data_IF_365305918222
#
_entry.id   IF_365305918222
#
_cell.length_a   1.000
_cell.length_b   1.000
_cell.length_c   1.000
_cell.angle_alpha   90.00
_cell.angle_beta   90.00
_cell.angle_gamma   90.00
#
_symmetry.space_group_name_H-M   'P 1'
#
loop_
_entity.id
_entity.type
_entity.pdbx_description
1 polymer ?
#
# COMPACT_ATOMS: atom_id res chain seq x y z
N UNK A 1 -32.21 47.73 61.02
CA UNK A 1 -31.06 47.60 61.08
C UNK A 1 -31.34 46.17 60.51
N UNK A 2 -30.67 46.07 59.06
CA UNK A 2 -29.57 45.96 58.37
C UNK A 2 -29.34 44.56 58.60
N UNK A 3 -28.27 43.74 57.82
CA UNK A 3 -27.28 42.83 57.16
C UNK A 3 -27.97 41.30 57.24
N UNK A 4 -27.54 40.67 56.37
CA UNK A 4 -26.85 40.21 55.24
C UNK A 4 -27.02 39.48 54.29
N UNK A 5 -27.33 39.67 53.35
CA UNK A 5 -27.57 38.82 51.96
C UNK A 5 -26.06 38.30 51.91
N UNK A 6 -25.67 37.02 51.76
CA UNK A 6 -24.42 36.42 51.90
C UNK A 6 -24.53 35.73 50.83
N UNK A 7 -23.35 36.82 49.92
CA UNK A 7 -23.39 36.07 48.16
C UNK A 7 -22.46 35.33 48.08
N UNK A 8 -22.14 34.30 47.75
CA UNK A 8 -21.54 33.13 47.39
C UNK A 8 -20.61 33.30 46.00
N UNK A 9 -19.55 34.72 45.93
CA UNK A 9 -19.09 34.33 44.37
C UNK A 9 -18.45 33.13 44.53
N UNK A 10 -18.75 32.21 43.62
CA UNK A 10 -18.13 31.15 43.15
C UNK A 10 -17.60 31.18 41.57
N UNK A 11 -16.30 32.34 41.15
CA UNK A 11 -16.02 32.73 39.89
C UNK A 11 -14.78 32.32 39.54
N UNK A 12 -13.96 31.98 40.63
CA UNK A 12 -12.53 31.36 40.24
C UNK A 12 -12.09 30.35 39.87
N UNK A 13 -12.72 29.52 40.77
CA UNK A 13 -12.33 27.89 40.45
C UNK A 13 -13.15 27.12 39.43
N UNK A 14 -14.08 27.60 38.94
CA UNK A 14 -14.56 26.79 37.52
C UNK A 14 -13.46 27.33 36.25
N UNK A 15 -13.36 28.41 36.25
CA UNK A 15 -12.54 28.72 35.28
C UNK A 15 -11.40 28.17 35.43
N UNK A 16 -10.48 28.15 36.18
CA UNK A 16 -9.12 27.57 36.62
C UNK A 16 -9.43 25.91 35.66
N UNK A 17 -10.20 25.30 36.44
CA UNK A 17 -10.47 24.09 35.92
C UNK A 17 -10.76 23.89 34.39
N UNK A 18 -11.52 24.82 33.64
CA UNK A 18 -11.69 24.61 32.88
C UNK A 18 -10.96 24.88 31.50
N UNK A 19 -9.93 25.51 31.84
CA UNK A 19 -8.73 25.88 31.69
C UNK A 19 -7.50 25.08 31.28
N UNK A 20 -7.38 24.14 32.39
CA UNK A 20 -6.86 23.07 32.91
C UNK A 20 -7.04 21.84 32.26
N UNK A 21 -8.47 21.46 32.20
CA UNK A 21 -9.18 20.89 30.74
C UNK A 21 -9.04 20.95 29.58
N UNK A 22 -9.35 22.61 29.28
CA UNK A 22 -8.76 22.76 27.34
C UNK A 22 -7.19 22.49 27.48
N UNK A 23 -6.46 22.22 28.40
CA UNK A 23 -4.67 22.41 27.84
C UNK A 23 -4.44 20.80 27.73
N UNK A 24 -5.35 19.96 28.65
CA UNK A 24 -5.52 18.58 28.92
C UNK A 24 -5.79 17.93 27.31
N UNK A 25 -6.99 18.15 27.35
CA UNK A 25 -7.31 18.12 25.92
C UNK A 25 -6.70 18.45 24.13
N UNK A 26 -6.06 19.63 24.55
CA UNK A 26 -5.00 20.18 23.54
C UNK A 26 -4.18 19.29 23.58
N UNK A 27 -3.15 18.64 24.74
CA UNK A 27 -2.13 17.86 24.85
C UNK A 27 -2.31 16.42 24.34
N UNK A 28 -4.13 15.97 24.50
CA UNK A 28 -3.80 14.48 24.60
C UNK A 28 -4.83 14.96 23.12
N UNK A 29 -5.06 15.62 22.13
CA UNK A 29 -5.43 15.57 20.82
C UNK A 29 -3.86 15.22 20.30
N UNK A 30 -2.82 16.30 20.78
CA UNK A 30 -1.63 16.47 19.97
C UNK A 30 -0.69 15.36 20.42
N UNK A 31 -0.63 14.58 21.43
CA UNK A 31 -0.55 13.45 21.60
C UNK A 31 -0.81 12.13 20.52
N UNK A 32 -2.09 12.32 20.47
CA UNK A 32 -2.54 11.32 19.71
C UNK A 32 -2.72 11.30 18.17
N UNK A 33 -2.35 12.60 17.69
CA UNK A 33 -2.05 12.86 16.37
C UNK A 33 -0.67 12.72 16.04
N UNK A 34 0.21 12.77 17.07
CA UNK A 34 1.71 12.56 16.97
C UNK A 34 2.22 11.14 16.83
N UNK A 35 1.20 10.23 17.81
CA UNK A 35 1.26 8.75 17.53
C UNK A 35 0.84 7.92 16.37
N UNK A 36 -0.50 8.88 16.00
CA UNK A 36 -1.30 7.81 15.01
C UNK A 36 -0.21 8.49 13.37
N UNK A 37 0.20 9.27 13.30
CA UNK A 37 0.93 9.90 12.26
C UNK A 37 2.30 8.99 12.52
N UNK A 38 3.17 8.88 13.32
CA UNK A 38 4.45 8.31 13.21
C UNK A 38 4.18 6.61 13.24
N UNK A 39 3.28 6.05 13.95
CA UNK A 39 2.70 4.82 13.82
C UNK A 39 1.97 4.59 11.98
N UNK A 40 1.89 5.46 10.97
CA UNK A 40 1.00 5.60 9.83
C UNK A 40 1.87 4.33 8.83
N UNK A 41 1.59 3.46 8.84
CA UNK A 41 2.22 2.17 8.10
C UNK A 41 2.53 3.24 6.42
N UNK A 42 1.46 3.44 5.53
CA UNK A 42 1.78 4.20 4.53
C UNK A 42 2.63 5.13 4.38
N UNK A 43 3.15 6.44 5.98
CA UNK A 43 4.08 7.05 5.64
C UNK A 43 5.40 6.81 4.97
N UNK A 44 5.63 7.69 4.04
CA UNK A 44 7.01 7.12 3.25
C UNK A 44 7.67 8.87 3.03
N UNK A 45 8.95 8.87 2.95
CA UNK A 45 9.74 9.88 2.35
C UNK A 45 10.12 10.00 1.03
N UNK A 46 9.15 10.83 0.05
CA UNK A 46 8.66 10.73 -1.28
C UNK A 46 10.19 11.60 -1.65
N UNK A 47 11.00 12.67 -0.58
CA UNK A 47 12.26 13.35 -1.13
C UNK A 47 13.50 12.13 -1.35
N UNK A 48 13.03 10.89 -0.19
CA UNK A 48 14.22 9.94 -0.05
C UNK A 48 14.09 9.23 -1.14
N UNK A 49 13.11 8.65 -1.69
CA UNK A 49 12.77 7.64 -2.39
C UNK A 49 11.78 8.09 -3.67
N UNK A 50 11.83 9.07 -4.30
CA UNK A 50 11.47 9.36 -5.59
C UNK A 50 10.11 9.49 -5.46
N UNK A 51 9.32 8.29 -4.63
CA UNK A 51 7.33 8.28 -4.74
C UNK A 51 6.94 7.92 -3.44
N UNK A 52 6.02 7.73 -3.47
CA UNK A 52 5.62 7.99 -1.72
C UNK A 52 5.00 6.15 -1.90
N UNK A 53 5.22 5.53 -0.75
CA UNK A 53 5.14 4.03 -0.82
C UNK A 53 3.41 3.64 -1.32
N UNK A 54 2.74 4.26 -0.95
CA UNK A 54 1.15 4.47 -1.59
C UNK A 54 1.17 4.14 -3.07
N UNK A 55 2.30 5.90 -4.05
CA UNK A 55 2.36 5.92 -5.23
C UNK A 55 2.59 4.48 -6.21
N UNK A 56 3.86 4.06 -5.01
CA UNK A 56 4.75 2.82 -5.24
C UNK A 56 3.80 1.59 -5.72
N UNK A 57 2.92 1.30 -4.67
CA UNK A 57 2.07 0.16 -4.54
C UNK A 57 0.70 0.05 -5.56
N UNK A 58 0.42 1.43 -6.28
CA UNK A 58 -0.42 1.81 -6.63
C UNK A 58 0.07 1.12 -8.31
N UNK A 59 1.18 1.83 -8.49
CA UNK A 59 2.22 1.42 -10.08
C UNK A 59 2.27 -0.02 -10.22
N UNK A 60 3.07 -0.74 -8.88
CA UNK A 60 2.86 -2.19 -9.59
C UNK A 60 1.34 -2.83 -9.76
N UNK A 61 0.36 -2.18 -8.71
CA UNK A 61 -1.00 -2.77 -9.17
C UNK A 61 -1.25 -2.62 -10.84
N UNK A 62 -1.40 -1.48 -11.30
CA UNK A 62 -1.35 -1.00 -12.42
C UNK A 62 -0.63 -2.29 -13.65
N UNK A 63 1.04 -2.45 -13.31
CA UNK A 63 1.69 -2.52 -14.30
C UNK A 63 1.31 -4.13 -13.83
N UNK A 64 0.36 -4.93 -13.18
CA UNK A 64 0.25 -6.18 -12.32
C UNK A 64 -1.36 -6.04 -13.83
N UNK A 65 -2.47 -5.57 -13.43
CA UNK A 65 -3.35 -5.38 -14.44
C UNK A 65 -2.79 -5.58 -16.00
N UNK A 66 -2.11 -4.59 -16.45
CA UNK A 66 -1.40 -4.57 -17.53
C UNK A 66 -0.69 -6.14 -18.44
N UNK A 67 -1.38 -6.99 -18.53
CA UNK A 67 -0.51 -8.56 -18.98
C UNK A 67 0.47 -8.42 -20.06
N UNK A 68 -0.55 -7.25 -21.12
CA UNK A 68 -0.05 -7.69 -22.22
C UNK A 68 1.84 -7.33 -21.80
N UNK A 69 2.10 -6.18 -21.34
CA UNK A 69 3.50 -5.99 -20.68
C UNK A 69 4.40 -6.36 -19.47
N UNK A 70 3.70 -7.43 -18.96
CA UNK A 70 3.84 -8.27 -17.93
C UNK A 70 4.78 -9.07 -18.85
N UNK A 71 5.88 -9.37 -18.10
CA UNK A 71 7.20 -10.45 -18.60
C UNK A 71 7.24 -11.22 -17.46
N UNK A 72 7.99 -12.09 -17.60
CA UNK A 72 8.18 -13.64 -16.72
C UNK A 72 9.73 -13.62 -16.57
N UNK A 73 10.28 -13.65 -15.42
CA UNK A 73 11.56 -13.49 -15.94
C UNK A 73 11.79 -15.25 -15.34
N UNK A 74 12.67 -15.91 -16.76
CA UNK A 74 12.87 -17.50 -16.72
C UNK A 74 14.39 -17.24 -17.28
N UNK A 75 15.25 -18.08 -16.15
CA UNK A 75 16.51 -18.53 -16.55
C UNK A 75 17.40 -17.42 -17.30
N UNK A 76 17.12 -16.01 -16.96
CA UNK A 76 18.02 -15.09 -16.75
C UNK A 76 16.88 -13.88 -18.56
N UNK A 77 16.43 -15.16 -18.89
CA UNK A 77 15.21 -14.09 -19.76
C UNK A 77 14.04 -13.64 -19.63
N UNK A 78 14.03 -12.65 -20.02
CA UNK A 78 12.56 -12.16 -19.68
C UNK A 78 11.30 -12.45 -20.71
N UNK A 79 10.34 -13.34 -20.64
CA UNK A 79 9.24 -13.60 -21.42
C UNK A 79 8.05 -13.25 -21.30
N UNK A 80 7.03 -12.48 -22.65
CA UNK A 80 6.01 -12.16 -21.93
C UNK A 80 5.35 -12.94 -21.57
N UNK A 81 4.08 -13.17 -20.40
CA UNK A 81 3.47 -13.73 -19.63
C UNK A 81 2.14 -14.36 -21.07
N UNK A 82 1.93 -13.47 -21.55
CA UNK A 82 0.90 -14.15 -22.41
C UNK A 82 1.43 -15.62 -23.44
N UNK A 83 2.93 -15.26 -24.08
CA UNK A 83 3.56 -16.17 -24.70
C UNK A 83 4.05 -17.31 -23.79
N UNK A 84 4.14 -17.57 -22.42
CA UNK A 84 4.19 -18.88 -21.30
C UNK A 84 3.01 -19.24 -21.21
N UNK A 85 2.23 -18.60 -21.05
CA UNK A 85 0.38 -18.69 -21.07
C UNK A 85 -0.30 -19.57 -22.28
N UNK A 86 -0.30 -18.69 -23.30
CA UNK A 86 -0.22 -19.58 -24.88
C UNK A 86 0.72 -21.11 -25.12
N UNK A 87 1.98 -20.86 -24.51
CA UNK A 87 2.30 -22.54 -24.61
C UNK A 87 1.92 -23.39 -23.70
N UNK A 88 0.81 -23.08 -22.38
CA UNK A 88 0.60 -24.23 -21.29
C UNK A 88 -0.89 -24.67 -21.70
N UNK A 89 -1.64 -23.19 -22.35
CA UNK A 89 -3.42 -23.30 -22.33
C UNK A 89 -3.39 -22.29 -23.47
N UNK A 90 -3.93 -22.09 -24.67
CA UNK A 90 -4.34 -21.85 -25.95
C UNK A 90 -5.07 -20.61 -25.61
N UNK A 91 -4.99 -19.69 -25.60
CA UNK A 91 -6.19 -18.55 -25.27
C UNK A 91 -7.14 -18.37 -26.34
N UNK A 92 -8.37 -18.80 -26.03
CA UNK A 92 -9.73 -18.06 -26.67
C UNK A 92 -9.80 -16.82 -27.63
N UNK A 93 -10.41 -16.72 -28.20
CA UNK A 93 -10.50 -15.22 -29.06
C UNK A 93 -11.09 -14.05 -27.92
N UNK A 94 -11.66 -14.37 -26.85
CA UNK A 94 -12.53 -13.48 -26.12
C UNK A 94 -12.23 -13.96 -24.67
N UNK A 95 -10.74 -14.96 -24.66
CA UNK A 95 -10.17 -15.00 -23.25
C UNK A 95 -9.14 -13.83 -22.70
N UNK A 96 -9.47 -13.23 -21.74
CA UNK A 96 -8.67 -11.98 -20.95
C UNK A 96 -8.05 -12.56 -19.90
N UNK A 97 -6.35 -12.33 -20.66
CA UNK A 97 -5.68 -12.76 -18.81
C UNK A 97 -5.16 -11.89 -18.21
N UNK A 98 -5.55 -12.22 -16.77
CA UNK A 98 -5.49 -11.08 -15.83
C UNK A 98 -4.69 -11.50 -14.32
N UNK A 99 -3.82 -10.95 -13.88
CA UNK A 99 -3.02 -11.10 -13.04
C UNK A 99 -3.11 -10.14 -11.60
N UNK A 100 -3.25 -10.99 -10.76
CA UNK A 100 -3.94 -10.30 -9.41
C UNK A 100 -3.08 -10.11 -8.33
N UNK A 101 -2.86 -9.38 -7.50
CA UNK A 101 -1.68 -9.61 -5.78
C UNK A 101 -3.30 -10.04 -4.94
N UNK A 102 -2.72 -11.57 -5.02
CA UNK A 102 -3.66 -12.29 -3.51
C UNK A 102 -3.31 -11.90 -2.13
N UNK A 103 -2.24 -11.13 -1.77
CA UNK A 103 -2.41 -10.46 -0.58
C UNK A 103 -3.22 -9.31 -0.12
N UNK A 104 -3.39 -9.54 1.41
CA UNK A 104 -4.15 -8.38 1.86
C UNK A 104 -3.81 -6.84 1.90
N UNK A 105 -3.97 -5.87 1.54
CA UNK A 105 -3.39 -4.29 1.38
C UNK A 105 -2.53 -4.28 2.99
N UNK A 106 -3.15 -4.92 4.01
CA UNK A 106 -2.25 -4.48 4.94
C UNK A 106 -0.71 -5.42 4.88
N UNK A 107 -0.68 -6.70 4.32
CA UNK A 107 0.50 -7.83 4.11
C UNK A 107 1.30 -6.70 2.80
N UNK A 108 0.66 -6.31 1.47
CA UNK A 108 1.63 -5.21 0.92
C UNK A 108 1.97 -4.22 1.09
N UNK A 109 1.47 -3.44 1.79
CA UNK A 109 2.36 -2.07 3.03
C UNK A 109 3.33 -2.53 3.62
N UNK A 110 3.54 -3.89 4.38
CA UNK A 110 3.79 -4.08 4.63
C UNK A 110 5.68 -5.35 4.54
N UNK A 111 5.39 -6.09 3.10
CA UNK A 111 6.27 -6.38 2.11
C UNK A 111 7.06 -5.15 1.41
N UNK A 112 6.64 -3.85 1.39
CA UNK A 112 7.16 -2.93 0.74
C UNK A 112 7.96 -2.40 1.69
N UNK A 113 9.19 -2.40 0.78
CA UNK A 113 11.05 -2.25 1.86
C UNK A 113 11.22 -1.26 0.61
N UNK A 114 12.18 -0.24 1.46
CA UNK A 114 12.94 0.81 0.43
C UNK A 114 14.33 0.32 0.38
N UNK A 115 14.78 0.44 -0.86
CA UNK A 115 15.95 0.23 -1.40
C UNK A 115 17.40 1.09 -0.65
N UNK A 116 18.04 0.62 -0.71
CA UNK A 116 19.59 1.59 -0.59
C UNK A 116 20.01 2.39 -1.48
N UNK A 117 19.95 3.61 -1.06
CA UNK A 117 20.71 4.62 -1.95
C UNK A 117 19.03 5.42 -2.67
N UNK A 118 17.66 4.82 -2.32
CA UNK A 118 16.51 5.22 -2.37
C UNK A 118 15.83 4.46 -3.24
N UNK A 119 14.57 4.93 -3.04
CA UNK A 119 13.14 3.77 -3.74
C UNK A 119 12.80 2.98 -3.11
N UNK A 120 11.66 1.83 -3.98
CA UNK A 120 10.86 1.35 -3.30
C UNK A 120 11.05 -0.79 -3.71
N UNK A 121 10.50 -1.59 -3.44
CA UNK A 121 10.30 -2.97 -3.51
C UNK A 121 9.33 -3.50 -2.80
N UNK A 122 8.89 -3.98 -3.79
CA UNK A 122 7.55 -5.43 -3.12
C UNK A 122 7.95 -6.70 -3.83
N UNK A 123 7.93 -7.83 -2.96
CA UNK A 123 7.83 -8.91 -3.27
C UNK A 123 6.36 -9.41 -2.78
N UNK A 124 5.23 -10.10 -3.80
CA UNK A 124 4.30 -10.22 -3.47
C UNK A 124 3.72 -11.67 -4.18
N UNK A 125 2.85 -12.71 -3.63
CA UNK A 125 1.92 -13.37 -4.99
C UNK A 125 1.03 -13.10 -5.40
N UNK A 126 1.41 -13.53 -6.98
CA UNK A 126 0.27 -12.90 -7.91
C UNK A 126 -0.83 -14.03 -8.44
N UNK A 127 -1.03 -14.34 -8.41
CA UNK A 127 -2.86 -15.34 -9.07
C UNK A 127 -2.85 -14.74 -10.37
N UNK A 128 -2.70 -15.95 -11.26
CA UNK A 128 -2.52 -15.67 -13.10
C UNK A 128 -3.93 -16.81 -13.28
N UNK A 129 -4.97 -15.84 -13.61
CA UNK A 129 -6.23 -16.74 -14.38
C UNK A 129 -6.26 -15.95 -15.62
N UNK A 130 -7.42 -17.04 -16.66
CA UNK A 130 -7.87 -16.81 -17.66
C UNK A 130 -9.41 -15.78 -17.01
N UNK A 131 -9.81 -15.20 -17.94
CA UNK A 131 -11.37 -14.78 -17.73
C UNK A 131 -11.74 -14.94 -18.79
N UNK A 132 -12.82 -16.35 -19.00
CA UNK A 132 -13.77 -16.30 -20.66
C UNK A 132 -15.25 -16.33 -20.60
N UNK A 133 -15.70 -14.99 -20.88
CA UNK A 133 -17.13 -14.40 -20.60
C UNK A 133 -17.83 -14.81 -18.95
N UNK A 134 -18.00 -15.36 -18.39
CA UNK A 134 -18.62 -15.65 -17.39
C UNK A 134 -17.88 -16.53 -16.50
N UNK A 135 -16.58 -17.15 -16.74
CA UNK A 135 -16.03 -18.37 -16.58
C UNK A 135 -14.32 -17.60 -16.28
N UNK A 136 -14.27 -17.92 -14.86
CA UNK A 136 -12.67 -17.48 -14.38
C UNK A 136 -11.86 -18.83 -14.18
N UNK A 137 -10.43 -19.25 -14.79
CA UNK A 137 -9.81 -20.37 -14.37
C UNK A 137 -8.68 -19.45 -14.01
N UNK A 138 -8.02 -20.37 -12.65
CA UNK A 138 -6.80 -20.02 -12.47
C UNK A 138 -5.74 -20.90 -13.23
N UNK A 139 -4.43 -20.43 -13.47
CA UNK A 139 -3.46 -21.04 -14.03
C UNK A 139 -2.05 -21.06 -12.88
N UNK A 140 -2.51 -20.26 -11.90
CA UNK A 140 -1.48 -20.66 -10.90
C UNK A 140 -0.56 -19.31 -10.17
N UNK A 141 0.22 -19.40 -9.32
CA UNK A 141 0.56 -18.01 -8.46
C UNK A 141 2.11 -18.57 -8.90
N UNK A 142 2.50 -16.83 -8.83
CA UNK A 142 4.04 -16.84 -9.51
C UNK A 142 4.22 -15.05 -8.55
N UNK A 143 5.51 -15.69 -7.84
CA UNK A 143 5.68 -14.27 -7.45
C UNK A 143 6.09 -13.68 -8.34
N UNK A 144 5.32 -12.04 -7.64
CA UNK A 144 5.60 -10.71 -8.60
C UNK A 144 6.78 -9.72 -7.78
N UNK A 145 7.94 -9.48 -8.43
CA UNK A 145 8.78 -8.97 -8.38
C UNK A 145 8.23 -7.57 -8.86
N UNK A 146 7.97 -5.89 -7.89
CA UNK A 146 7.58 -4.86 -8.22
C UNK A 146 9.23 -4.27 -7.62
N UNK A 147 9.91 -3.41 -8.68
CA UNK A 147 10.87 -2.23 -8.07
C UNK A 147 10.88 -1.06 -8.39
N UNK A 148 10.80 0.44 -7.87
CA UNK A 148 11.35 1.62 -7.96
C UNK A 148 12.88 1.91 -7.12
N UNK A 149 13.40 2.34 -8.62
CA UNK A 149 14.98 3.34 -8.13
C UNK A 149 14.62 4.63 -8.58
N UNK A 150 14.82 5.49 -7.50
CA UNK A 150 14.47 7.02 -7.57
C UNK A 150 14.89 7.92 -8.42
N UNK A 151 14.15 8.12 -9.48
CA UNK A 151 14.20 8.39 -10.63
C UNK A 151 14.75 7.72 -12.41
N UNK A 152 13.86 7.09 -12.02
CA UNK A 152 13.76 6.14 -13.03
C UNK A 152 11.84 5.51 -12.82
N UNK A 153 11.45 4.61 -14.14
CA UNK A 153 10.09 4.04 -13.88
C UNK A 153 9.72 3.05 -12.75
N UNK A 154 9.09 2.51 -12.35
CA UNK A 154 8.33 1.49 -11.68
C UNK A 154 8.59 0.67 -12.47
N UNK A 155 8.99 -0.98 -12.63
CA UNK A 155 8.72 -1.76 -13.27
C UNK A 155 8.35 -2.99 -12.49
N UNK A 156 7.67 -3.95 -13.05
CA UNK A 156 7.01 -5.25 -12.28
C UNK A 156 7.44 -6.01 -13.50
N UNK A 157 7.63 -7.76 -12.80
CA UNK A 157 8.09 -8.57 -13.40
C UNK A 157 7.43 -10.39 -12.50
N UNK A 158 6.98 -11.00 -13.09
CA UNK A 158 6.99 -12.49 -12.60
C UNK A 158 7.74 -13.06 -12.31
N UNK A 159 8.28 -14.00 -11.39
CA UNK A 159 9.28 -14.79 -11.23
C UNK A 159 8.69 -16.32 -11.41
N UNK A 160 9.44 -17.60 -12.20
CA UNK A 160 9.22 -18.77 -11.67
C UNK A 160 9.46 -19.33 -10.70
N UNK A 161 8.76 -20.05 -9.94
CA UNK A 161 9.19 -20.39 -8.92
C UNK A 161 10.42 -21.73 -9.04
N UNK A 162 11.63 -22.05 -8.26
CA UNK A 162 12.86 -22.53 -8.91
C UNK A 162 14.09 -22.33 -9.01
N UNK A 163 14.49 -21.08 -9.17
CA UNK A 163 15.13 -20.08 -9.69
C UNK A 163 16.65 -20.17 -8.83
#
# INVERSE_FOLDING_TARGET
MSELTSNKRHGGLGRALLWVAIVLTVALLGFVTAVAVRSNPIYSDRDANGVSKYKFIEECRELLEDTDKLTVGAQGQSIPLKTLVEQSAPLGKNDELRATLEAEPAQIIRATENVEGGGWTLTAPATIAIHSGSGTRALGQLPMQCSHVKGRETQAQLQLPGQ
#
